data_IF_388437004049
#
_entry.id   IF_388437004049
#
_cell.length_a   1.000
_cell.length_b   1.000
_cell.length_c   1.000
_cell.angle_alpha   90.00
_cell.angle_beta   90.00
_cell.angle_gamma   90.00
#
_symmetry.space_group_name_H-M   'P 1'
#
loop_
_entity.id
_entity.type
_entity.pdbx_description
1 polymer ?
#
# COMPACT_ATOMS: atom_id res chain seq x y z
N UNK A 1 8.77 11.33 -11.91
CA UNK A 1 8.13 9.85 -11.77
C UNK A 1 7.82 9.42 -10.86
N UNK A 2 6.30 9.24 -10.78
CA UNK A 2 5.95 8.92 -9.59
C UNK A 2 6.45 7.35 -9.32
N UNK A 3 7.54 7.39 -8.18
CA UNK A 3 7.42 5.28 -8.37
C UNK A 3 6.00 4.78 -7.28
N UNK A 4 5.56 3.79 -7.33
CA UNK A 4 4.36 3.05 -7.50
C UNK A 4 4.78 2.11 -7.04
N UNK A 5 5.04 1.40 -5.38
CA UNK A 5 4.98 -0.14 -5.29
C UNK A 5 3.83 -0.23 -4.63
N UNK A 6 3.80 -1.83 -5.29
CA UNK A 6 2.38 -2.97 -5.40
C UNK A 6 2.73 -3.57 -4.09
N UNK A 7 2.06 -4.24 -2.98
CA UNK A 7 2.32 -4.74 -2.26
C UNK A 7 2.94 -6.19 -2.34
N UNK A 8 4.02 -6.18 -2.09
CA UNK A 8 5.03 -7.39 -1.82
C UNK A 8 3.93 -8.49 -1.80
N UNK A 9 3.08 -8.59 -0.92
CA UNK A 9 2.53 -10.04 0.23
C UNK A 9 0.51 -9.80 0.08
N UNK A 10 0.43 -10.22 -0.69
CA UNK A 10 -1.14 -10.30 -0.63
C UNK A 10 -1.55 -11.50 0.27
N UNK A 11 -0.75 -12.40 0.13
CA UNK A 11 -1.32 -13.85 0.73
C UNK A 11 -0.88 -14.50 2.07
N UNK A 12 0.41 -14.00 2.83
CA UNK A 12 0.59 -14.43 4.09
C UNK A 12 0.41 -13.38 4.95
N UNK A 13 0.00 -11.97 4.49
CA UNK A 13 -0.18 -10.71 5.32
C UNK A 13 -1.77 -10.97 5.56
N UNK A 14 -2.45 -12.12 5.37
CA UNK A 14 -3.90 -12.19 5.82
C UNK A 14 -5.31 -11.64 4.94
N UNK A 15 -6.06 -11.85 5.40
CA UNK A 15 -7.29 -11.21 4.75
C UNK A 15 -7.36 -9.77 4.67
N UNK A 16 -7.41 -8.69 3.44
CA UNK A 16 -7.21 -7.27 3.80
C UNK A 16 -6.14 -6.99 4.24
N UNK A 17 -4.93 -7.12 4.50
CA UNK A 17 -3.89 -6.69 4.81
C UNK A 17 -3.05 -6.78 3.72
N UNK A 18 -1.66 -6.51 4.19
CA UNK A 18 -0.23 -5.82 3.39
C UNK A 18 1.09 -5.31 4.33
N UNK A 19 1.62 -6.02 4.10
CA UNK A 19 3.11 -5.61 4.85
C UNK A 19 3.96 -5.11 3.77
N UNK A 20 4.29 -3.91 4.23
CA UNK A 20 5.93 -2.67 4.03
C UNK A 20 7.06 -2.89 4.66
N UNK A 21 7.73 -3.57 4.63
CA UNK A 21 8.74 -4.18 5.02
C UNK A 21 9.90 -2.26 5.13
N UNK A 22 11.21 -1.93 5.89
CA UNK A 22 11.92 -1.31 5.73
C UNK A 22 12.75 -1.18 4.02
N UNK A 23 12.44 -1.88 3.40
CA UNK A 23 12.70 -2.07 2.17
C UNK A 23 12.23 -0.99 1.43
N UNK A 24 10.80 -0.92 1.59
CA UNK A 24 9.79 -0.01 1.00
C UNK A 24 10.06 1.30 1.85
N UNK A 25 10.22 1.40 3.14
CA UNK A 25 9.51 2.63 4.14
C UNK A 25 10.53 3.55 4.60
N UNK A 26 10.63 4.53 4.74
CA UNK A 26 11.80 5.36 5.57
C UNK A 26 11.41 6.24 6.61
N UNK A 27 11.41 6.53 7.66
CA UNK A 27 11.61 7.28 8.43
C UNK A 27 11.02 8.74 7.88
N UNK A 28 10.47 9.73 8.03
CA UNK A 28 9.88 11.50 7.56
C UNK A 28 9.78 11.56 6.47
N UNK A 29 8.94 10.31 5.96
CA UNK A 29 8.55 10.68 4.34
C UNK A 29 6.77 10.00 4.66
N UNK A 30 6.32 10.93 3.92
CA UNK A 30 4.95 10.91 3.25
C UNK A 30 4.78 9.39 2.03
N UNK A 31 3.67 9.27 2.50
CA UNK A 31 3.16 7.83 1.74
C UNK A 31 1.68 8.18 1.13
N UNK A 32 1.70 8.08 -0.18
CA UNK A 32 0.29 8.36 -0.64
C UNK A 32 0.04 6.96 -1.24
N UNK A 33 -1.46 5.92 -0.53
CA UNK A 33 -1.78 4.76 -0.67
C UNK A 33 -2.95 5.02 -1.17
N UNK A 34 -2.94 3.97 -2.27
CA UNK A 34 -4.56 3.44 -2.38
C UNK A 34 -4.70 2.02 -2.85
N UNK A 35 -6.34 1.76 -2.50
CA UNK A 35 -6.30 0.08 -2.98
C UNK A 35 -7.28 -0.37 -3.96
N UNK A 36 -6.53 -0.74 -5.15
CA UNK A 36 -7.04 -1.27 -6.42
C UNK A 36 -7.69 -2.93 -6.18
N UNK A 37 -8.91 -2.75 -6.11
CA UNK A 37 -10.28 -3.81 -6.00
C UNK A 37 -10.44 -4.07 -7.70
N UNK A 38 -9.85 -5.63 -8.18
CA UNK A 38 -10.08 -6.04 -9.42
C UNK A 38 -11.47 -7.00 -9.40
N UNK A 39 -12.51 -7.26 -9.69
CA UNK A 39 -13.11 -8.27 -9.74
C UNK A 39 -13.81 -8.46 -11.59
N UNK A 40 -14.20 -9.46 -11.84
CA UNK A 40 -14.89 -9.73 -13.18
C UNK A 40 -15.29 -8.66 -13.68
N UNK A 41 -16.28 -7.89 -13.08
CA UNK A 41 -17.12 -6.75 -13.39
C UNK A 41 -15.88 -5.15 -13.68
N UNK A 42 -15.05 -5.43 -13.12
CA UNK A 42 -13.96 -4.55 -13.44
C UNK A 42 -12.85 -3.91 -12.10
N UNK A 43 -12.34 -3.04 -12.11
CA UNK A 43 -11.46 -2.88 -11.42
C UNK A 43 -12.13 -0.91 -10.65
N UNK A 44 -11.79 -1.23 -9.26
CA UNK A 44 -12.39 0.35 -8.51
C UNK A 44 -11.03 0.33 -7.61
N UNK A 45 -10.96 2.34 -7.28
CA UNK A 45 -9.72 2.54 -6.74
C UNK A 45 -10.47 2.93 -5.34
N UNK A 46 -9.64 2.97 -4.12
CA UNK A 46 -10.65 4.01 -3.18
C UNK A 46 -9.73 5.30 -3.44
N UNK A 47 -10.30 6.17 -2.26
CA UNK A 47 -9.33 7.45 -2.18
C UNK A 47 -8.13 7.27 -1.54
N UNK A 48 -7.13 8.08 -1.84
CA UNK A 48 -5.79 8.45 -1.52
C UNK A 48 -6.01 8.59 -0.01
N UNK A 49 -5.04 8.08 0.63
CA UNK A 49 -4.60 7.92 1.99
C UNK A 49 -3.08 8.30 2.11
N UNK A 50 -2.44 9.55 3.03
CA UNK A 50 -1.69 10.20 3.14
C UNK A 50 -0.95 9.39 4.33
N UNK A 51 -0.17 8.62 4.61
CA UNK A 51 0.29 7.90 5.98
C UNK A 51 2.41 8.75 6.19
N UNK A 52 2.45 8.37 6.90
CA UNK A 52 3.81 8.44 7.74
C UNK A 52 4.29 7.27 8.47
N UNK A 53 5.36 6.81 8.60
CA UNK A 53 6.06 6.01 9.56
C UNK A 53 6.67 6.36 10.08
N UNK A 54 6.52 6.04 11.59
CA UNK A 54 7.03 6.64 12.65
C UNK A 54 7.99 5.02 13.48
N UNK A 55 8.09 5.56 13.96
CA UNK A 55 9.23 4.83 15.62
C UNK A 55 7.93 3.66 16.36
N UNK A 56 8.04 2.79 16.40
CA UNK A 56 7.16 1.91 16.89
C UNK A 56 7.83 1.31 18.45
#
# INVERSE_FOLDING_TARGET
ETLMHECPDYITGGPNSCHFGKQYTSMWRTYIMMVNATNQMGSSFSDELYVDVTYI
#
